data_IF_067531314043
#
_entry.id   IF_067531314043
#
_cell.length_a   1.000
_cell.length_b   1.000
_cell.length_c   1.000
_cell.angle_alpha   90.00
_cell.angle_beta   90.00
_cell.angle_gamma   90.00
#
_symmetry.space_group_name_H-M   'P 1'
#
loop_
_entity.id
_entity.type
_entity.pdbx_description
1 polymer ?
#
# COMPACT_ATOMS: atom_id res chain seq x y z
N UNK A 1 -4.97 -21.82 10.01
CA UNK A 1 -6.07 -19.84 9.74
C UNK A 1 -4.79 -18.71 10.09
N UNK A 2 -4.67 -18.07 9.48
CA UNK A 2 -3.57 -16.96 9.94
C UNK A 2 -4.07 -15.62 10.27
N UNK A 3 -4.45 -14.95 11.39
CA UNK A 3 -4.80 -13.65 11.44
C UNK A 3 -3.84 -12.48 10.95
N UNK A 4 -4.12 -11.99 10.16
CA UNK A 4 -3.40 -10.25 9.58
C UNK A 4 -4.35 -9.42 9.65
N UNK A 5 -3.32 -8.36 9.18
CA UNK A 5 -3.96 -6.48 8.94
C UNK A 5 -3.34 -6.00 7.17
N UNK A 6 -4.42 -5.68 6.61
CA UNK A 6 -4.28 -4.82 5.59
C UNK A 6 -4.04 -3.29 6.05
N UNK A 7 -3.75 -2.72 5.06
CA UNK A 7 -3.65 -0.85 5.68
C UNK A 7 -3.35 -0.66 3.89
N UNK A 8 -3.92 0.70 3.74
CA UNK A 8 -3.91 1.82 3.12
C UNK A 8 -4.32 2.76 2.78
N UNK A 9 -3.58 3.61 2.84
CA UNK A 9 -4.33 5.10 3.27
C UNK A 9 -3.83 6.31 1.99
N UNK A 10 -5.24 7.31 1.96
CA UNK A 10 -4.57 8.39 1.09
C UNK A 10 -4.19 9.77 2.18
N UNK A 11 -4.25 10.77 1.96
CA UNK A 11 -4.09 12.13 2.42
C UNK A 11 -5.37 12.78 3.20
N UNK A 12 -6.40 11.88 2.91
CA UNK A 12 -8.00 12.10 3.45
C UNK A 12 -8.22 11.39 4.10
N UNK A 13 -7.91 9.66 4.11
CA UNK A 13 -8.13 8.53 4.81
C UNK A 13 -7.59 7.45 4.99
N UNK A 14 -7.92 6.73 6.04
CA UNK A 14 -7.03 5.68 5.44
C UNK A 14 -8.02 4.44 6.49
N UNK A 15 -7.33 3.01 5.79
CA UNK A 15 -7.92 1.88 5.88
C UNK A 15 -6.99 0.92 6.59
N UNK A 16 -7.72 0.28 7.92
CA UNK A 16 -6.64 -0.79 8.92
C UNK A 16 -7.97 -2.03 8.64
N UNK A 17 -7.66 -2.89 8.04
CA UNK A 17 -8.48 -4.26 7.92
C UNK A 17 -7.89 -5.29 8.53
N UNK A 18 -8.38 -6.04 9.40
CA UNK A 18 -8.45 -7.70 10.08
C UNK A 18 -8.89 -8.56 8.95
N UNK A 19 -8.10 -9.17 9.06
CA UNK A 19 -9.12 -10.84 8.11
C UNK A 19 -8.21 -12.28 8.50
N UNK A 20 -8.85 -13.03 8.34
CA UNK A 20 -8.58 -14.25 9.14
C UNK A 20 -8.27 -15.07 7.44
N UNK A 21 -6.92 -15.03 7.17
CA UNK A 21 -6.30 -16.01 5.95
C UNK A 21 -6.31 -17.49 5.88
N UNK A 22 -6.70 -18.31 4.75
CA UNK A 22 -5.89 -19.02 4.92
C UNK A 22 -4.34 -19.95 5.50
N UNK A 23 -3.67 -20.82 5.68
CA UNK A 23 -2.13 -20.58 5.65
C UNK A 23 -1.53 -21.06 4.00
N UNK A 24 -0.58 -19.88 4.03
CA UNK A 24 0.09 -20.21 2.87
C UNK A 24 -0.80 -19.05 1.74
N UNK A 25 -1.72 -18.15 2.11
CA UNK A 25 -2.09 -17.09 1.60
C UNK A 25 -0.39 -16.36 1.87
N UNK A 26 -0.53 -15.76 0.13
CA UNK A 26 0.08 -14.64 -0.35
C UNK A 26 0.06 -13.38 0.15
N UNK A 27 1.02 -12.34 0.16
CA UNK A 27 0.68 -10.66 0.47
C UNK A 27 -0.26 -10.55 -0.82
N UNK A 28 -0.27 -10.61 -1.87
CA UNK A 28 -1.26 -10.29 -2.64
C UNK A 28 -2.22 -11.06 -3.09
N UNK A 29 -2.48 -12.11 -2.45
CA UNK A 29 -3.62 -12.71 -2.40
C UNK A 29 -4.77 -12.06 -1.06
N UNK A 30 -3.93 -12.12 -0.01
CA UNK A 30 -4.81 -10.91 1.14
C UNK A 30 -5.08 -9.84 0.52
N UNK A 31 -4.31 -8.74 -0.01
CA UNK A 31 -4.42 -7.63 -0.78
C UNK A 31 -6.17 -7.82 -1.62
N UNK A 32 -6.25 -8.50 -2.38
CA UNK A 32 -7.13 -9.08 -3.62
C UNK A 32 -8.34 -9.26 -2.31
N UNK A 33 -8.43 -10.20 -1.31
CA UNK A 33 -9.36 -10.25 -0.67
C UNK A 33 -10.21 -9.44 0.20
N UNK A 34 -9.09 -8.07 0.69
CA UNK A 34 -9.39 -7.27 0.87
C UNK A 34 -10.42 -6.17 0.79
N UNK A 35 -11.14 -4.88 1.38
CA UNK A 35 -11.93 -4.34 0.68
C UNK A 35 -11.56 -2.90 0.23
N UNK A 36 -10.00 -3.02 -0.01
CA UNK A 36 -9.41 -1.39 -0.79
C UNK A 36 -9.73 -1.56 -1.65
N UNK A 37 -10.05 -2.50 -2.87
CA UNK A 37 -11.03 -2.20 -3.85
C UNK A 37 -12.41 -2.08 -3.92
N UNK A 38 -13.42 -2.11 -2.67
CA UNK A 38 -14.38 -1.48 -2.89
C UNK A 38 -13.96 -0.10 -2.07
N UNK A 39 -13.28 0.20 -1.37
CA UNK A 39 -12.90 1.41 -0.70
C UNK A 39 -12.36 2.42 -1.15
N UNK A 40 -11.37 1.92 -1.90
CA UNK A 40 -10.43 3.05 -2.66
C UNK A 40 -10.27 2.46 -4.22
N UNK A 41 -11.77 2.84 -4.89
CA UNK A 41 -11.95 2.69 -6.45
C UNK A 41 -10.25 3.16 -7.24
N UNK A 42 -9.94 3.68 -6.57
CA UNK A 42 -8.71 4.41 -7.33
C UNK A 42 -7.52 3.86 -6.79
N UNK A 43 -7.22 2.49 -6.04
CA UNK A 43 -6.22 2.03 -5.89
C UNK A 43 -5.96 0.87 -6.54
N UNK A 44 -4.31 0.30 -7.31
CA UNK A 44 -4.21 -0.10 -7.94
C UNK A 44 -3.82 -1.40 -6.88
N UNK A 45 -4.96 -2.60 -6.88
CA UNK A 45 -4.49 -3.41 -5.88
C UNK A 45 -3.85 -4.31 -6.55
N UNK A 46 -3.19 -5.05 -7.93
CA UNK A 46 -2.77 -5.05 -8.70
C UNK A 46 -1.57 -5.58 -8.58
N UNK A 47 -0.89 -4.39 -8.63
CA UNK A 47 0.25 -4.01 -9.00
C UNK A 47 1.07 -2.47 -7.99
N UNK A 48 0.48 -2.37 -7.66
CA UNK A 48 0.67 -1.71 -5.95
C UNK A 48 1.70 -2.48 -5.26
N UNK A 49 2.91 -1.62 -4.93
CA UNK A 49 4.11 -2.28 -4.14
C UNK A 49 3.27 -2.40 -2.82
N UNK A 50 4.18 -3.90 -2.05
CA UNK A 50 3.25 -4.02 -1.38
C UNK A 50 4.44 -4.03 0.23
N UNK A 51 4.39 -3.74 1.52
CA UNK A 51 5.27 -3.90 2.38
C UNK A 51 4.58 -4.83 3.88
N UNK A 52 5.76 -5.14 4.48
CA UNK A 52 5.41 -5.93 5.55
C UNK A 52 6.17 -4.95 6.99
N UNK A 53 5.52 -4.43 8.01
CA UNK A 53 5.73 -3.12 8.82
C UNK A 53 6.87 -2.87 8.40
N UNK A 54 6.85 -1.88 7.09
CA UNK A 54 7.55 -0.84 6.57
C UNK A 54 9.05 -1.41 5.78
N UNK A 55 8.73 -3.09 5.66
CA UNK A 55 9.83 -3.44 4.33
C UNK A 55 9.24 -3.92 3.35
N UNK A 56 9.61 -3.62 2.15
CA UNK A 56 9.25 -3.79 0.72
C UNK A 56 9.56 -5.24 0.38
N UNK A 57 8.15 -6.19 0.40
CA UNK A 57 7.87 -7.32 0.35
C UNK A 57 7.70 -7.79 -1.26
N UNK A 58 7.97 -9.43 -1.98
CA UNK A 58 7.08 -9.42 -3.08
C UNK A 58 5.79 -9.92 -3.13
N UNK A 59 4.91 -10.26 -4.42
CA UNK A 59 3.64 -10.72 -4.25
C UNK A 59 3.64 -11.84 -3.50
N UNK A 60 4.63 -12.10 -3.81
CA UNK A 60 4.49 -14.27 -3.32
C UNK A 60 5.13 -14.37 -2.17
N UNK A 61 4.92 -13.81 -0.48
CA UNK A 61 5.42 -13.26 -0.07
C UNK A 61 4.50 -13.81 0.70
N UNK A 62 4.86 -15.49 1.16
CA UNK A 62 3.41 -16.04 2.02
C UNK A 62 3.25 -15.29 3.64
N UNK A 63 1.78 -14.96 4.18
CA UNK A 63 1.80 -14.22 5.34
C UNK A 63 2.15 -15.20 6.54
N UNK A 64 2.64 -13.98 7.98
CA UNK A 64 2.34 -14.88 8.98
C UNK A 64 1.85 -14.54 9.87
N UNK A 65 1.30 -15.00 11.20
CA UNK A 65 0.39 -14.89 12.03
C UNK A 65 1.02 -13.35 12.20
N UNK A 66 0.08 -12.30 12.60
CA UNK A 66 0.36 -10.93 12.85
C UNK A 66 0.50 -10.11 12.03
N UNK A 67 1.22 -10.37 10.85
CA UNK A 67 1.56 -9.92 9.49
C UNK A 67 0.61 -8.64 9.32
N UNK A 68 1.13 -7.06 9.63
CA UNK A 68 0.17 -6.03 8.74
C UNK A 68 1.19 -5.79 7.32
N UNK A 69 0.02 -6.17 6.27
CA UNK A 69 0.47 -5.86 5.15
C UNK A 69 0.22 -4.42 4.71
N UNK A 70 0.84 -3.47 4.09
CA UNK A 70 1.35 -2.23 3.42
C UNK A 70 0.85 -1.84 2.01
N UNK A 71 -0.49 -1.34 1.36
CA UNK A 71 -0.32 -1.22 -0.12
C UNK A 71 0.07 0.13 -0.25
N UNK A 72 1.22 0.31 -1.13
CA UNK A 72 2.11 1.56 -1.41
C UNK A 72 1.15 1.98 -2.87
N UNK A 73 0.87 3.41 -2.43
CA UNK A 73 0.56 4.15 -3.59
C UNK A 73 2.22 4.26 -4.56
N UNK A 74 2.00 4.28 -5.84
CA UNK A 74 2.80 4.65 -7.25
C UNK A 74 3.31 6.17 -6.90
N UNK A 75 4.23 6.42 -6.58
CA UNK A 75 4.55 7.79 -7.18
C UNK A 75 3.75 8.31 -8.42
N UNK A 76 3.60 9.61 -8.70
CA UNK A 76 2.88 10.37 -9.20
C UNK A 76 3.64 10.92 -10.93
N UNK A 77 5.14 11.70 -10.18
CA UNK A 77 5.98 12.36 -10.54
C UNK A 77 6.93 11.65 -10.10
N UNK A 78 7.83 11.60 -11.24
CA UNK A 78 9.40 11.28 -11.07
C UNK A 78 9.92 11.90 -10.19
N UNK A 79 10.54 11.99 -8.81
CA UNK A 79 11.19 11.90 -7.49
C UNK A 79 12.19 13.63 -7.86
N UNK A 80 12.62 13.39 -9.00
CA UNK A 80 13.53 14.35 -9.75
C UNK A 80 12.68 15.83 -10.18
N UNK A 81 11.78 15.26 -10.74
CA UNK A 81 10.51 16.03 -11.54
C UNK A 81 10.17 16.88 -10.49
N UNK A 82 9.28 16.01 -9.64
CA UNK A 82 8.60 16.69 -8.24
C UNK A 82 9.70 17.77 -7.32
N UNK A 83 11.08 17.09 -7.26
CA UNK A 83 12.23 18.36 -6.75
C UNK A 83 11.93 19.45 -7.31
N UNK A 84 12.07 19.47 -8.80
CA UNK A 84 12.38 20.82 -9.48
C UNK A 84 11.11 21.28 -9.85
N UNK A 85 10.18 20.76 -9.56
CA UNK A 85 8.71 21.51 -9.18
C UNK A 85 8.54 21.94 -7.99
N UNK A 86 9.06 21.92 -6.84
CA UNK A 86 9.15 22.38 -5.54
C UNK A 86 10.24 23.57 -5.67
N UNK A 87 11.36 22.91 -6.09
CA UNK A 87 12.48 24.37 -6.12
C UNK A 87 12.08 25.64 -7.10
N UNK A 88 11.20 25.57 -8.31
CA UNK A 88 10.32 26.66 -9.29
C UNK A 88 9.22 27.12 -7.86
N UNK A 89 8.27 26.48 -7.57
CA UNK A 89 7.29 27.81 -6.86
C UNK A 89 7.96 28.23 -5.46
N UNK A 90 8.36 27.78 -4.78
CA UNK A 90 9.58 28.44 -3.55
C UNK A 90 9.91 29.95 -4.38
N UNK A 91 10.40 30.19 -5.32
CA UNK A 91 11.33 31.21 -6.00
C UNK A 91 9.55 32.18 -6.68
N UNK A 92 8.51 31.99 -6.81
CA UNK A 92 7.48 32.83 -7.10
C UNK A 92 6.89 33.42 -5.86
N UNK A 93 7.28 33.11 -4.45
CA UNK A 93 6.71 33.43 -3.18
C UNK A 93 7.45 34.43 -2.83
N UNK A 94 8.91 34.82 -3.14
CA UNK A 94 9.76 35.61 -2.88
C UNK A 94 9.78 36.96 -3.74
#
# INVERSE_FOLDING_TARGET
>A
MVEIEIVYGTAERQLLQRLSVAEGTTAREAVLQSRIAEEFPEADVHNAPLGIFGKAVKDDTVLRDKDRVEVYRPLLIDPKEARRLRVRNNKEAD
#
